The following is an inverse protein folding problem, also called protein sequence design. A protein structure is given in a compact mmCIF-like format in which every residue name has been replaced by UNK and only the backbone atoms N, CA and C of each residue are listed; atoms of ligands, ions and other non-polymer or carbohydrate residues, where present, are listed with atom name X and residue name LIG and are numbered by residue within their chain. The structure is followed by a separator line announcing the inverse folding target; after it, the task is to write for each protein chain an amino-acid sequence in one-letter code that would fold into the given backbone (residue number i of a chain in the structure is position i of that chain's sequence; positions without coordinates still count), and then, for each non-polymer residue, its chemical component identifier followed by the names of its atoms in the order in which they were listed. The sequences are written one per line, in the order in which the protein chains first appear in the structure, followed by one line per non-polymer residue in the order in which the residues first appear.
data_IF_986358704326
#
_entry.id   IF_986358704326
#
_cell.length_a   1.000
_cell.length_b   1.000
_cell.length_c   1.000
_cell.angle_alpha   90.00
_cell.angle_beta   90.00
_cell.angle_gamma   90.00
#
_symmetry.space_group_name_H-M   'P 1'
#
loop_
_entity.id
_entity.type
_entity.pdbx_description
1 polymer ?
#
# COMPACT_ATOMS: atom_id res chain seq x y z
N UNK A 1 18.42 -27.05 60.06
CA UNK A 1 17.28 -26.76 61.40
C UNK A 1 17.77 -27.53 62.38
N UNK A 2 18.47 -26.61 62.95
CA UNK A 2 19.37 -27.59 64.48
C UNK A 2 17.44 -26.97 65.59
N UNK A 3 16.79 -28.21 65.79
CA UNK A 3 16.36 -28.50 66.66
C UNK A 3 16.32 -27.66 68.16
N UNK A 4 15.84 -26.38 68.82
CA UNK A 4 16.23 -26.08 69.26
C UNK A 4 15.37 -26.32 70.45
N UNK A 5 15.85 -27.76 71.15
CA UNK A 5 15.33 -28.14 72.47
C UNK A 5 14.85 -26.94 73.07
N UNK A 6 14.06 -26.42 73.36
CA UNK A 6 13.55 -25.68 74.38
C UNK A 6 13.00 -26.62 75.53
N UNK A 7 14.08 -26.97 76.08
CA UNK A 7 14.19 -27.67 77.38
C UNK A 7 13.81 -26.97 78.60
N UNK A 8 12.84 -26.64 79.04
CA UNK A 8 12.65 -25.54 79.91
C UNK A 8 13.50 -25.53 81.01
N UNK A 9 14.17 -24.76 80.54
CA UNK A 9 15.73 -24.32 81.42
C UNK A 9 15.20 -24.62 83.13
N UNK A 10 16.28 -25.09 83.40
CA UNK A 10 15.75 -25.73 85.17
C UNK A 10 15.48 -24.52 85.95
N UNK A 11 15.98 -22.98 85.26
CA UNK A 11 15.48 -21.79 86.47
C UNK A 11 14.07 -21.71 85.99
N UNK A 12 13.43 -21.75 84.90
CA UNK A 12 11.95 -21.60 84.36
C UNK A 12 11.14 -23.11 85.46
N UNK A 13 11.37 -24.43 85.52
CA UNK A 13 11.11 -25.33 86.21
C UNK A 13 11.06 -25.03 87.85
N UNK A 14 11.92 -24.17 88.47
CA UNK A 14 12.26 -23.52 89.58
C UNK A 14 11.72 -22.41 89.78
N UNK A 15 11.25 -21.34 89.11
CA UNK A 15 10.39 -20.60 89.37
C UNK A 15 8.81 -21.07 89.39
N UNK A 16 8.81 -21.99 88.29
CA UNK A 16 7.33 -22.23 88.33
C UNK A 16 6.70 -22.81 89.66
N UNK A 17 7.89 -23.59 90.35
CA UNK A 17 7.93 -24.41 91.79
C UNK A 17 7.52 -23.13 92.42
N UNK A 18 8.03 -22.43 92.09
CA UNK A 18 8.29 -20.92 93.17
C UNK A 18 7.08 -20.37 93.44
N UNK A 19 6.25 -20.45 92.40
CA UNK A 19 4.96 -19.21 91.75
C UNK A 19 3.87 -20.41 92.31
N UNK A 20 3.45 -21.88 92.60
CA UNK A 20 2.83 -22.02 93.12
C UNK A 20 2.28 -21.78 94.38
N UNK A 21 0.89 -21.57 94.87
CA UNK A 21 0.46 -20.86 96.23
C UNK A 21 0.28 -21.83 97.37
N UNK A 22 0.59 -22.82 97.32
CA UNK A 22 0.61 -24.14 98.18
C UNK A 22 1.72 -24.00 98.95
N UNK A 23 2.84 -23.40 98.54
CA UNK A 23 4.35 -23.82 99.40
C UNK A 23 4.18 -22.23 100.16
N UNK A 24 4.51 -22.57 101.88
CA UNK A 24 4.78 -21.45 102.46
C UNK A 24 6.04 -20.61 101.73
N UNK A 25 5.63 -19.33 102.15
CA UNK A 25 6.70 -18.31 101.57
C UNK A 25 7.64 -17.90 102.72
N UNK A 26 8.35 -18.66 103.21
CA UNK A 26 9.41 -18.68 104.00
C UNK A 26 10.50 -19.14 104.20
N UNK A 27 11.12 -19.71 102.81
CA UNK A 27 12.26 -20.62 102.34
C UNK A 27 13.44 -19.66 101.10
N UNK A 28 13.22 -18.61 100.41
CA UNK A 28 13.68 -18.38 99.47
C UNK A 28 14.65 -17.09 100.13
N UNK A 29 16.03 -17.24 99.72
CA UNK A 29 17.04 -15.99 99.90
C UNK A 29 16.78 -14.88 98.72
N UNK A 30 17.14 -14.08 99.56
CA UNK A 30 16.60 -12.44 98.76
C UNK A 30 17.45 -12.64 97.51
N UNK A 31 18.46 -13.51 97.21
CA UNK A 31 19.93 -13.60 96.65
C UNK A 31 19.13 -14.87 95.56
N UNK A 32 18.36 -15.81 95.90
CA UNK A 32 18.20 -16.69 94.84
C UNK A 32 16.72 -16.00 93.81
N UNK A 33 16.24 -15.24 94.50
CA UNK A 33 14.95 -14.35 93.63
C UNK A 33 15.89 -13.30 92.78
N UNK A 34 17.12 -12.93 93.27
CA UNK A 34 17.82 -12.13 91.81
C UNK A 34 19.06 -12.76 91.55
N UNK A 35 19.21 -14.40 91.47
CA UNK A 35 19.93 -14.93 90.19
C UNK A 35 18.62 -15.36 89.13
N UNK A 36 17.44 -15.88 89.58
CA UNK A 36 16.55 -16.52 88.92
C UNK A 36 15.79 -14.99 88.19
N UNK A 37 16.04 -13.91 88.49
CA UNK A 37 15.08 -12.49 87.76
C UNK A 37 16.74 -12.59 86.82
N UNK A 38 17.70 -12.52 87.28
CA UNK A 38 18.92 -11.85 86.04
C UNK A 38 18.81 -13.39 84.92
N UNK A 39 18.54 -14.44 85.51
CA UNK A 39 18.51 -15.36 83.90
C UNK A 39 17.63 -15.29 83.42
N UNK A 40 16.31 -14.55 84.05
CA UNK A 40 15.22 -14.69 83.02
C UNK A 40 15.15 -13.53 81.83
N UNK A 41 15.87 -12.14 82.84
CA UNK A 41 16.08 -11.26 81.94
C UNK A 41 17.59 -11.41 80.58
N UNK A 42 18.39 -12.45 81.26
CA UNK A 42 19.31 -12.67 80.60
C UNK A 42 19.13 -13.49 79.18
N UNK A 43 17.96 -14.46 79.58
CA UNK A 43 17.12 -14.84 78.31
C UNK A 43 16.33 -14.50 77.45
N UNK A 44 15.66 -13.33 77.96
CA UNK A 44 15.13 -12.49 77.15
C UNK A 44 15.77 -11.46 76.53
N UNK A 45 16.84 -11.33 76.49
CA UNK A 45 17.63 -10.60 76.08
C UNK A 45 18.11 -11.18 74.45
N UNK A 46 18.82 -12.69 74.90
CA UNK A 46 19.12 -13.35 74.27
C UNK A 46 17.96 -13.71 73.14
N UNK A 47 16.24 -14.04 73.58
CA UNK A 47 15.81 -14.23 72.71
C UNK A 47 14.75 -12.92 72.26
N UNK A 48 15.32 -11.90 72.48
CA UNK A 48 15.57 -10.51 71.32
C UNK A 48 16.38 -10.40 70.51
N UNK A 49 17.48 -10.53 70.85
CA UNK A 49 18.47 -10.87 69.39
C UNK A 49 18.51 -11.69 69.16
N UNK A 50 17.96 -13.27 69.40
CA UNK A 50 17.81 -14.20 68.10
C UNK A 50 16.76 -13.53 67.13
N UNK A 51 15.72 -13.07 67.84
CA UNK A 51 14.22 -12.41 66.90
C UNK A 51 14.85 -11.35 65.93
N UNK A 52 15.79 -10.62 66.39
CA UNK A 52 16.37 -9.59 65.47
C UNK A 52 17.23 -9.66 64.57
N UNK A 53 18.14 -11.26 65.10
CA UNK A 53 19.57 -11.73 63.94
C UNK A 53 18.05 -12.31 62.70
N UNK A 54 16.72 -13.26 63.36
CA UNK A 54 16.21 -13.87 62.17
C UNK A 54 15.35 -12.60 61.59
N UNK A 55 15.01 -11.83 61.88
CA UNK A 55 14.29 -10.64 60.93
C UNK A 55 15.47 -9.78 59.97
N UNK A 56 16.25 -9.63 60.61
CA UNK A 56 17.64 -9.44 59.66
C UNK A 56 17.77 -10.12 58.73
N UNK A 57 18.28 -11.10 58.82
CA UNK A 57 18.34 -12.23 57.40
C UNK A 57 17.03 -12.32 56.88
N UNK A 58 16.04 -12.31 57.07
CA UNK A 58 15.09 -12.56 56.22
C UNK A 58 14.79 -11.62 55.58
N UNK A 59 15.17 -10.20 56.14
CA UNK A 59 15.23 -8.45 55.37
C UNK A 59 16.20 -8.75 54.13
N UNK A 60 17.35 -9.30 54.51
CA UNK A 60 18.44 -9.31 53.53
C UNK A 60 17.98 -10.35 52.35
N UNK A 61 17.77 -11.49 52.67
CA UNK A 61 17.13 -12.75 51.81
C UNK A 61 16.09 -11.99 50.99
N UNK A 62 15.22 -11.06 51.65
CA UNK A 62 14.01 -10.51 50.73
C UNK A 62 14.39 -9.70 49.86
N UNK A 63 15.45 -8.82 50.82
CA UNK A 63 16.07 -7.55 49.48
C UNK A 63 16.78 -8.36 48.08
N UNK A 64 17.72 -9.34 48.43
CA UNK A 64 18.29 -10.21 47.24
C UNK A 64 17.58 -10.50 46.30
N UNK A 65 16.31 -10.91 46.94
CA UNK A 65 15.23 -11.69 45.66
C UNK A 65 14.49 -10.47 45.36
N UNK A 66 14.14 -9.16 45.61
CA UNK A 66 14.11 -7.94 45.05
C UNK A 66 14.75 -6.99 44.10
N UNK A 67 15.95 -7.40 44.15
CA UNK A 67 17.31 -7.02 43.42
C UNK A 67 17.13 -7.63 41.76
N UNK A 68 16.79 -9.23 42.39
CA UNK A 68 16.64 -10.06 41.11
C UNK A 68 16.18 -10.09 40.41
N UNK A 69 14.79 -9.74 41.30
CA UNK A 69 13.46 -9.16 40.22
C UNK A 69 13.26 -8.28 39.33
N UNK A 70 14.04 -6.97 40.08
CA UNK A 70 14.24 -6.22 38.84
C UNK A 70 15.12 -6.33 37.42
N UNK A 71 16.09 -7.20 37.93
CA UNK A 71 16.94 -7.73 37.10
C UNK A 71 16.45 -8.72 36.02
N UNK A 72 15.58 -8.74 36.88
CA UNK A 72 14.60 -10.23 35.54
C UNK A 72 13.56 -9.05 34.64
N UNK A 73 12.40 -8.17 35.54
CA UNK A 73 12.08 -7.27 34.89
C UNK A 73 12.76 -6.47 33.76
N UNK A 74 13.76 -5.88 34.13
CA UNK A 74 14.57 -5.29 32.84
C UNK A 74 14.80 -6.28 31.62
N UNK A 75 15.53 -6.89 31.86
CA UNK A 75 15.55 -8.46 30.77
C UNK A 75 14.09 -8.32 30.46
N UNK A 76 12.87 -8.98 30.74
CA UNK A 76 11.74 -8.96 30.16
C UNK A 76 11.07 -7.91 29.36
N UNK A 77 11.79 -6.77 29.84
CA UNK A 77 11.15 -5.69 29.09
C UNK A 77 12.25 -5.34 27.80
N UNK A 78 13.59 -5.83 27.89
CA UNK A 78 14.73 -5.38 26.87
C UNK A 78 13.68 -6.20 25.86
N UNK A 79 13.31 -7.67 26.37
CA UNK A 79 13.16 -8.86 25.01
C UNK A 79 12.02 -8.12 24.62
N UNK A 80 11.02 -7.71 24.94
CA UNK A 80 10.07 -7.42 24.55
C UNK A 80 10.01 -5.89 23.62
N UNK A 81 10.66 -5.19 23.79
CA UNK A 81 11.02 -4.33 22.88
C UNK A 81 12.06 -4.60 21.70
N UNK A 82 12.82 -5.69 22.44
CA UNK A 82 13.52 -6.42 20.80
C UNK A 82 12.70 -6.74 20.11
N UNK A 83 12.04 -7.62 20.65
CA UNK A 83 10.86 -8.46 19.68
C UNK A 83 9.75 -7.17 18.87
N UNK A 84 9.81 -6.39 19.57
CA UNK A 84 8.50 -5.34 19.00
C UNK A 84 9.16 -4.67 17.44
N UNK A 85 10.58 -4.27 18.25
CA UNK A 85 11.51 -4.05 16.68
C UNK A 85 11.86 -4.72 15.77
N UNK A 86 11.91 -5.85 15.97
CA UNK A 86 11.87 -7.19 14.95
C UNK A 86 10.76 -7.41 14.41
N UNK A 87 9.49 -7.04 14.70
CA UNK A 87 8.33 -7.40 14.39
C UNK A 87 8.24 -6.25 13.31
N UNK A 88 9.01 -5.07 13.58
CA UNK A 88 8.63 -3.66 13.38
C UNK A 88 9.60 -3.74 11.63
N UNK A 89 10.76 -4.37 12.20
CA UNK A 89 11.54 -4.62 10.52
C UNK A 89 10.86 -5.79 9.93
N UNK A 90 10.14 -6.74 10.42
CA UNK A 90 9.80 -8.00 9.28
C UNK A 90 8.23 -7.13 8.82
N UNK A 91 7.88 -6.34 9.06
CA UNK A 91 6.56 -5.56 8.66
C UNK A 91 7.05 -4.56 8.02
N UNK A 92 8.63 -4.04 7.77
CA UNK A 92 9.22 -3.16 6.71
C UNK A 92 8.17 -3.82 5.56
N UNK A 93 7.39 -2.94 4.59
CA UNK A 93 6.88 -3.29 3.38
C UNK A 93 7.80 -2.37 2.38
N UNK A 94 8.18 -3.08 1.36
CA UNK A 94 8.70 -2.01 0.46
C UNK A 94 7.66 -1.86 -0.62
N UNK A 95 8.31 -0.36 -1.47
CA UNK A 95 7.23 0.17 -2.67
C UNK A 95 7.38 -0.91 -3.17
N UNK A 96 8.94 -1.60 -3.62
CA UNK A 96 8.79 -2.52 -4.88
C UNK A 96 7.98 -3.62 -4.66
N UNK A 97 7.87 -4.33 -4.20
CA UNK A 97 6.63 -5.41 -3.43
C UNK A 97 5.28 -5.28 -4.24
N UNK A 98 4.94 -4.10 -4.49
CA UNK A 98 3.27 -3.66 -4.90
C UNK A 98 3.83 -3.55 -6.22
N UNK A 99 4.28 -3.47 -6.97
CA UNK A 99 4.74 -3.07 -8.38
C UNK A 99 4.93 -4.03 -9.27
N UNK A 100 3.99 -3.88 -10.72
CA UNK A 100 3.62 -4.96 -11.37
C UNK A 100 5.21 -4.87 -11.98
N UNK A 101 5.49 -6.39 -12.39
CA UNK A 101 7.07 -6.26 -12.76
C UNK A 101 6.78 -7.57 -13.77
N UNK A 102 7.25 -7.48 -14.79
CA UNK A 102 7.47 -8.81 -16.18
C UNK A 102 7.54 -9.98 -15.20
N UNK A 103 7.46 -11.06 -15.70
CA UNK A 103 7.52 -12.14 -14.87
C UNK A 103 9.19 -12.90 -15.05
N UNK A 104 9.59 -13.64 -14.38
CA UNK A 104 10.88 -14.09 -14.60
C UNK A 104 11.07 -14.97 -15.71
N UNK A 105 10.44 -15.86 -16.44
CA UNK A 105 10.32 -16.21 -17.51
C UNK A 105 10.44 -14.83 -18.83
N UNK A 106 9.73 -13.64 -18.73
CA UNK A 106 9.85 -12.33 -19.76
C UNK A 106 10.95 -11.72 -19.43
N UNK A 107 11.41 -11.57 -18.26
CA UNK A 107 12.51 -10.92 -18.07
C UNK A 107 13.74 -11.69 -18.59
N UNK A 108 13.75 -12.78 -18.79
CA UNK A 108 14.84 -13.98 -18.91
C UNK A 108 14.99 -13.56 -20.92
N UNK A 109 13.85 -13.49 -21.03
CA UNK A 109 13.62 -13.15 -22.99
C UNK A 109 13.84 -12.21 -23.10
N UNK A 110 13.32 -10.89 -22.41
CA UNK A 110 13.64 -9.44 -23.32
C UNK A 110 14.78 -9.05 -22.55
N UNK A 111 15.23 -9.80 -21.32
CA UNK A 111 16.60 -8.48 -20.84
C UNK A 111 17.72 -8.72 -21.39
N UNK A 112 18.71 -8.09 -22.10
CA UNK A 112 19.80 -7.83 -22.29
C UNK A 112 20.33 -8.95 -21.44
N UNK A 113 21.35 -9.42 -22.76
CA UNK A 113 22.73 -10.12 -22.02
C UNK A 113 23.37 -9.77 -21.02
N UNK A 114 23.64 -8.63 -21.12
CA UNK A 114 24.39 -7.91 -20.00
C UNK A 114 23.50 -7.53 -18.32
N UNK A 115 22.53 -7.64 -18.47
CA UNK A 115 21.36 -7.78 -16.77
C UNK A 115 21.10 -9.31 -16.40
N UNK A 116 21.30 -10.39 -17.65
CA UNK A 116 21.41 -11.56 -17.52
C UNK A 116 22.41 -12.63 -17.14
N UNK A 117 23.60 -11.87 -16.74
CA UNK A 117 25.13 -13.05 -16.54
C UNK A 117 25.01 -13.76 -15.36
N UNK A 118 24.78 -14.93 -15.46
CA UNK A 118 24.81 -16.07 -14.65
C UNK A 118 25.03 -15.59 -13.31
N UNK A 119 25.98 -15.38 -12.83
CA UNK A 119 26.21 -14.76 -11.53
C UNK A 119 25.24 -13.48 -10.64
N UNK A 120 24.82 -12.88 -11.36
CA UNK A 120 23.49 -11.99 -11.22
C UNK A 120 22.06 -13.00 -10.67
N UNK A 121 22.28 -13.39 -11.76
CA UNK A 121 20.89 -14.40 -11.20
C UNK A 121 21.28 -15.91 -10.05
N UNK A 122 22.20 -15.86 -9.91
CA UNK A 122 22.47 -16.76 -9.22
C UNK A 122 21.85 -15.89 -7.51
N UNK A 123 22.24 -14.84 -7.38
CA UNK A 123 21.31 -14.45 -5.83
C UNK A 123 20.76 -13.64 -6.04
N UNK A 124 19.31 -13.93 -5.22
CA UNK A 124 17.81 -13.52 -5.24
C UNK A 124 17.88 -12.20 -5.00
N UNK A 125 19.07 -11.39 -4.30
CA UNK A 125 18.59 -9.68 -4.25
C UNK A 125 19.33 -9.26 -5.61
N UNK A 126 20.49 -9.74 -6.18
CA UNK A 126 20.76 -9.19 -7.51
C UNK A 126 19.99 -9.31 -8.65
N UNK A 127 19.35 -10.25 -9.04
CA UNK A 127 18.42 -10.70 -9.73
C UNK A 127 16.77 -10.03 -9.66
N UNK A 128 16.49 -9.54 -8.68
CA UNK A 128 15.44 -9.06 -8.29
C UNK A 128 16.01 -7.27 -8.57
N UNK A 129 17.23 -6.53 -8.38
CA UNK A 129 18.04 -5.64 -8.74
C UNK A 129 17.69 -5.54 -10.54
N UNK A 130 18.15 -6.41 -10.53
CA UNK A 130 18.48 -6.69 -12.37
C UNK A 130 17.10 -5.84 -12.97
N UNK A 131 15.60 -7.06 -12.14
CA UNK A 131 14.58 -7.10 -13.02
C UNK A 131 14.42 -5.41 -12.63
N UNK A 132 14.16 -4.78 -11.62
CA UNK A 132 13.76 -3.46 -11.12
C UNK A 132 14.38 -2.48 -12.33
N UNK A 133 15.59 -2.49 -12.22
CA UNK A 133 16.16 -1.54 -13.33
C UNK A 133 15.95 -1.91 -14.83
N UNK A 134 15.79 -3.50 -15.36
CA UNK A 134 15.29 -3.64 -16.12
C UNK A 134 13.94 -3.33 -16.85
N UNK A 135 13.12 -2.93 -15.58
CA UNK A 135 11.70 -2.38 -15.68
C UNK A 135 11.81 -0.75 -15.57
N UNK A 136 12.38 -0.17 -14.71
CA UNK A 136 12.51 1.01 -15.39
C UNK A 136 13.28 1.99 -16.61
N UNK A 137 14.05 1.21 -17.19
CA UNK A 137 14.65 1.43 -18.17
C UNK A 137 13.44 1.24 -19.55
N UNK A 138 12.79 0.28 -19.23
CA UNK A 138 11.37 0.04 -20.43
C UNK A 138 10.56 0.84 -20.04
N UNK A 139 9.68 1.59 -18.69
CA UNK A 139 9.04 2.57 -18.60
C UNK A 139 9.80 3.77 -19.20
N UNK A 140 11.25 4.22 -18.95
CA UNK A 140 11.58 5.11 -19.39
C UNK A 140 11.11 5.37 -20.98
N UNK A 141 11.42 4.14 -21.45
CA UNK A 141 11.51 4.17 -23.46
C UNK A 141 10.20 4.13 -23.42
N UNK A 142 9.28 3.53 -23.19
CA UNK A 142 7.92 3.88 -23.36
C UNK A 142 6.98 4.97 -23.07
N UNK A 143 7.58 5.33 -22.04
CA UNK A 143 7.22 6.98 -21.71
C UNK A 143 7.41 8.20 -22.40
N UNK A 144 8.79 8.11 -23.43
CA UNK A 144 9.37 8.61 -24.11
C UNK A 144 9.04 8.59 -26.04
N UNK A 145 8.44 7.05 -25.82
CA UNK A 145 7.81 6.87 -27.21
C UNK A 145 6.42 7.15 -27.13
N UNK A 146 5.64 7.29 -26.22
CA UNK A 146 4.30 7.69 -25.45
C UNK A 146 4.24 9.69 -25.86
N UNK A 147 5.07 10.07 -25.58
CA UNK A 147 5.63 11.50 -25.84
C UNK A 147 5.82 12.32 -26.90
N UNK A 148 6.73 11.22 -27.66
CA UNK A 148 6.73 11.46 -28.81
C UNK A 148 5.28 11.20 -29.69
N UNK A 149 4.69 10.23 -29.97
CA UNK A 149 3.41 9.92 -30.36
C UNK A 149 2.53 10.89 -29.99
N UNK A 150 2.02 11.27 -28.91
CA UNK A 150 1.57 12.23 -28.25
C UNK A 150 2.11 14.18 -29.03
N UNK A 151 2.96 14.26 -29.36
CA UNK A 151 3.37 15.78 -29.57
C UNK A 151 3.02 15.50 -31.36
N UNK A 152 2.84 14.35 -32.25
CA UNK A 152 2.73 13.84 -33.57
C UNK A 152 1.71 13.81 -33.56
N UNK A 153 0.34 13.27 -32.65
CA UNK A 153 -1.08 13.55 -32.77
C UNK A 153 -1.40 14.86 -32.60
N UNK A 154 -1.28 15.31 -31.72
CA UNK A 154 -1.21 17.34 -31.34
C UNK A 154 -0.78 18.44 -32.97
N UNK A 155 0.18 18.03 -33.23
CA UNK A 155 0.88 18.38 -35.08
C UNK A 155 -0.36 18.30 -35.67
N UNK A 156 -0.36 16.88 -36.02
CA UNK A 156 -1.74 16.63 -37.34
C UNK A 156 -2.82 16.97 -36.72
N UNK A 157 -3.42 17.05 -35.60
CA UNK A 157 -4.82 17.28 -35.48
C UNK A 157 -4.79 18.76 -35.63
N UNK A 158 -3.62 19.73 -35.01
CA UNK A 158 -3.59 21.04 -35.82
C UNK A 158 -3.68 21.61 -37.14
N UNK A 159 -2.89 20.68 -37.73
CA UNK A 159 -2.59 20.25 -39.82
C UNK A 159 -4.11 20.24 -39.89
N UNK A 160 -4.99 19.05 -39.37
CA UNK A 160 -6.45 18.81 -39.79
C UNK A 160 -7.34 20.13 -39.35
N UNK A 161 -6.87 20.47 -38.34
CA UNK A 161 -8.01 22.04 -37.66
C UNK A 161 -7.25 23.20 -38.89
N UNK A 162 -6.41 23.25 -39.44
CA UNK A 162 -5.79 24.03 -40.35
C UNK A 162 -6.75 24.26 -41.82
N UNK A 163 -6.50 22.89 -42.21
CA UNK A 163 -7.05 22.88 -43.43
C UNK A 163 -8.18 22.65 -43.47
N UNK A 164 -9.12 22.11 -42.09
CA UNK A 164 -10.55 22.36 -42.03
C UNK A 164 -10.91 23.71 -42.06
N UNK A 165 -10.76 24.58 -41.20
CA UNK A 165 -11.13 26.06 -41.51
C UNK A 165 -10.69 26.38 -42.81
N UNK A 166 -9.76 26.14 -43.52
CA UNK A 166 -9.45 26.76 -44.97
C UNK A 166 -10.28 26.27 -46.16
N UNK A 167 -10.47 25.18 -45.98
CA UNK A 167 -12.03 24.49 -46.59
C UNK A 167 -13.88 25.29 -46.10
N UNK A 168 -13.94 25.32 -44.62
CA UNK A 168 -14.66 26.70 -44.38
C UNK A 168 -14.75 27.72 -45.06
N UNK A 169 -13.12 28.40 -45.09
CA UNK A 169 -13.04 30.26 -45.59
C UNK A 169 -13.48 29.31 -47.48
N UNK A 170 -13.04 28.56 -47.80
CA UNK A 170 -12.85 28.61 -49.32
C UNK A 170 -14.55 28.61 -49.82
N UNK A 171 -15.28 27.51 -49.36
CA UNK A 171 -16.96 27.26 -48.72
C UNK A 171 -17.17 28.27 -48.79
N UNK A 172 -17.23 29.18 -47.70
CA UNK A 172 -17.74 30.57 -47.68
C UNK A 172 -17.53 31.59 -48.89
N UNK A 173 -16.48 31.44 -49.50
CA UNK A 173 -16.55 32.50 -50.62
C UNK A 173 -17.07 31.71 -51.99
N UNK A 174 -17.06 30.04 -51.89
CA UNK A 174 -17.65 29.98 -53.22
C UNK A 174 -19.38 29.98 -53.22
N UNK A 175 -19.86 29.81 -51.84
CA UNK A 175 -21.57 30.69 -50.95
C UNK A 175 -21.52 31.72 -52.00
N UNK A 176 -20.67 32.69 -51.24
CA UNK A 176 -21.15 34.34 -51.65
C UNK A 176 -20.21 34.63 -53.75
N UNK A 177 -19.66 33.92 -54.03
CA UNK A 177 -19.95 33.68 -55.45
C UNK A 177 -21.25 32.88 -56.18
N UNK A 178 -21.39 31.93 -55.49
CA UNK A 178 -22.79 31.41 -56.28
C UNK A 178 -23.88 32.54 -55.87
N UNK A 179 -24.19 32.89 -54.71
CA UNK A 179 -25.18 33.99 -54.53
C UNK A 179 -25.24 35.17 -55.72
N UNK A 180 -23.93 36.08 -55.48
CA UNK A 180 -23.35 36.56 -56.43
C UNK A 180 -24.03 36.45 -58.21
N UNK A 181 -23.79 35.20 -58.39
CA UNK A 181 -23.84 34.66 -59.71
C UNK A 181 -25.63 34.04 -59.70
N UNK A 182 -26.27 33.93 -58.87
CA UNK A 182 -27.64 33.88 -58.63
C UNK A 182 -28.73 35.62 -58.83
N UNK A 183 -27.65 36.73 -58.48
CA UNK A 183 -28.10 37.71 -58.09
C UNK A 183 -28.00 38.77 -59.69
N UNK A 184 -27.22 38.21 -60.40
CA UNK A 184 -26.59 38.63 -61.75
C UNK A 184 -28.06 37.87 -63.01
N UNK A 185 -27.70 36.46 -62.77
CA UNK A 185 -28.83 35.16 -63.05
C UNK A 185 -30.33 36.45 -63.33
N UNK A 186 -30.47 37.23 -61.63
CA UNK A 186 -32.15 37.63 -61.57
C UNK A 186 -31.74 38.77 -62.50
N UNK A 187 -30.92 39.84 -62.37
CA UNK A 187 -30.88 40.93 -62.77
C UNK A 187 -30.65 40.76 -64.45
N UNK A 188 -30.35 39.65 -64.89
CA UNK A 188 -30.30 39.52 -66.33
C UNK A 188 -31.64 39.06 -66.69
N UNK A 189 -32.37 38.06 -66.39
CA UNK A 189 -33.57 37.62 -66.25
C UNK A 189 -34.42 38.96 -66.04
N UNK A 190 -34.46 39.83 -65.25
CA UNK A 190 -35.53 41.48 -65.21
C UNK A 190 -35.04 41.88 -66.25
N UNK A 191 -33.80 42.08 -67.19
CA UNK A 191 -33.22 43.13 -68.79
C UNK A 191 -33.55 42.02 -69.52
N UNK A 192 -33.96 40.49 -69.51
CA UNK A 192 -34.17 39.68 -70.27
C UNK A 192 -35.77 39.70 -70.64
N UNK A 193 -37.29 40.14 -69.85
CA UNK A 193 -37.97 40.46 -69.74
C UNK A 193 -38.92 41.63 -70.83
N UNK A 194 -39.18 41.25 -72.07
CA UNK A 194 -39.65 42.79 -72.50
C UNK A 194 -40.91 42.98 -72.05
N UNK A 195 -41.49 44.73 -72.56
CA UNK A 195 -42.76 45.20 -71.97
C UNK A 195 -43.67 44.41 -72.69
N UNK A 196 -45.00 44.47 -71.88
CA UNK A 196 -46.37 43.72 -72.06
C UNK A 196 -46.29 44.80 -73.12
N UNK A 197 -47.47 44.87 -74.21
CA UNK A 197 -48.78 44.33 -74.18
C UNK A 197 -49.51 42.84 -75.07
N UNK A 198 -50.44 42.69 -74.04
CA UNK A 198 -52.01 42.24 -74.67
C UNK A 198 -52.07 41.21 -76.04
N UNK A 199 -53.40 40.99 -75.91
CA UNK A 199 -54.35 40.22 -76.51
C UNK A 199 -53.73 38.58 -77.21
N UNK A 200 -54.67 37.77 -77.06
CA UNK A 200 -55.36 36.95 -76.81
C UNK A 200 -55.77 35.67 -77.59
N UNK A 201 -55.98 34.39 -77.02
CA UNK A 201 -56.74 33.41 -77.66
C UNK A 201 -55.89 32.21 -78.71
N UNK A 202 -55.99 30.87 -77.74
CA UNK A 202 -57.01 30.01 -77.83
C UNK A 202 -55.63 29.05 -77.13
N UNK A 203 -56.83 27.49 -76.82
CA UNK A 203 -57.90 26.80 -77.00
C UNK A 203 -57.92 25.89 -75.87
N UNK A 204 -58.90 25.00 -75.19
CA UNK A 204 -58.73 24.35 -74.61
C UNK A 204 -58.13 22.98 -75.33
N UNK A 205 -57.81 22.05 -74.31
CA UNK A 205 -58.44 20.26 -73.98
C UNK A 205 -57.62 19.31 -73.05
N UNK A 206 -58.73 18.63 -72.63
CA UNK A 206 -58.70 17.65 -71.60
C UNK A 206 -57.26 17.00 -71.44
N UNK A 207 -56.44 16.22 -70.97
CA UNK A 207 -56.68 15.27 -70.30
C UNK A 207 -55.83 14.87 -68.33
N UNK A 208 -56.32 14.11 -67.47
CA UNK A 208 -56.33 12.98 -66.78
C UNK A 208 -55.18 12.17 -66.58
N UNK A 209 -54.74 12.29 -65.24
CA UNK A 209 -54.58 11.00 -64.31
C UNK A 209 -52.42 10.76 -64.31
N UNK A 210 -52.17 10.18 -63.49
CA UNK A 210 -50.81 10.31 -62.73
C UNK A 210 -49.96 9.12 -63.01
N UNK A 211 -48.88 8.98 -63.36
CA UNK A 211 -47.89 8.11 -62.80
C UNK A 211 -46.68 8.08 -62.06
N UNK A 212 -46.55 7.60 -60.98
CA UNK A 212 -45.51 7.58 -60.29
C UNK A 212 -44.03 7.16 -60.97
N UNK A 213 -43.22 7.84 -61.09
CA UNK A 213 -41.98 7.40 -61.69
C UNK A 213 -40.65 7.76 -60.37
N UNK A 214 -40.23 6.32 -59.86
CA UNK A 214 -39.34 6.20 -59.12
C UNK A 214 -37.79 7.02 -59.29
N UNK A 215 -37.16 8.08 -58.64
CA UNK A 215 -35.99 8.80 -59.62
C UNK A 215 -35.12 7.92 -58.44
N UNK A 216 -34.38 6.87 -58.65
CA UNK A 216 -33.09 6.10 -57.98
C UNK A 216 -32.18 7.32 -57.97
N UNK A 217 -32.00 7.23 -56.11
CA UNK A 217 -31.16 7.99 -56.40
C UNK A 217 -29.51 7.16 -56.31
N UNK A 218 -28.45 7.91 -57.09
CA UNK A 218 -27.45 7.31 -57.43
C UNK A 218 -26.55 7.89 -56.66
N UNK A 219 -26.71 8.36 -55.58
CA UNK A 219 -25.48 8.61 -54.87
C UNK A 219 -23.85 7.55 -54.80
N UNK A 220 -22.89 8.00 -55.77
CA UNK A 220 -21.55 7.41 -56.09
C UNK A 220 -20.88 8.08 -54.95
N UNK A 221 -21.20 7.75 -53.60
CA UNK A 221 -19.84 8.23 -52.54
C UNK A 221 -18.42 7.73 -53.33
N UNK A 222 -17.40 8.79 -54.01
CA UNK A 222 -16.28 8.88 -54.18
C UNK A 222 -15.40 8.91 -52.75
N UNK A 223 -14.94 7.72 -52.52
CA UNK A 223 -14.32 7.52 -51.00
C UNK A 223 -12.66 8.32 -51.41
N UNK A 224 -12.53 8.85 -50.86
CA UNK A 224 -11.01 9.42 -51.24
C UNK A 224 -10.00 8.27 -50.55
N UNK A 225 -9.19 8.00 -51.45
CA UNK A 225 -7.77 6.86 -51.72
C UNK A 225 -7.51 7.32 -50.32
N UNK A 226 -7.24 6.36 -49.03
CA UNK A 226 -6.57 6.50 -47.85
C UNK A 226 -5.04 6.05 -48.51
N UNK A 227 -3.82 6.63 -47.61
CA UNK A 227 -2.73 5.78 -47.61
C UNK A 227 -2.45 4.19 -47.16
N UNK A 228 -1.69 3.47 -47.51
CA UNK A 228 -1.44 2.05 -47.20
C UNK A 228 -1.00 2.14 -45.99
N UNK A 229 -1.75 1.43 -45.07
CA UNK A 229 -1.04 1.41 -43.18
C UNK A 229 0.01 0.35 -43.79
N UNK A 230 1.04 0.47 -42.90
CA UNK A 230 2.19 -0.37 -42.93
C UNK A 230 1.26 -2.14 -42.08
N UNK A 231 2.24 -3.16 -42.63
CA UNK A 231 1.92 -4.69 -42.37
C UNK A 231 2.00 -4.88 -40.70
N UNK A 232 1.27 -5.69 -39.92
CA UNK A 232 1.66 -6.08 -38.35
C UNK A 232 2.72 -6.73 -38.55
N UNK A 233 4.03 -6.40 -37.78
CA UNK A 233 5.49 -7.42 -37.51
C UNK A 233 4.46 -8.60 -36.78
N UNK A 234 5.13 -9.83 -37.29
CA UNK A 234 4.65 -11.42 -37.36
C UNK A 234 4.40 -11.55 -35.66
N UNK A 235 3.47 -12.34 -35.32
CA UNK A 235 3.26 -12.83 -34.55
C UNK A 235 3.03 -14.40 -34.84
N UNK A 236 4.28 -14.74 -34.73
CA UNK A 236 3.62 -16.34 -34.77
C UNK A 236 3.75 -17.03 -33.81
N UNK A 237 2.53 -17.57 -33.35
CA UNK A 237 1.97 -18.48 -32.88
C UNK A 237 1.97 -19.86 -34.15
N UNK A 238 2.71 -20.73 -34.21
CA UNK A 238 2.51 -22.13 -34.36
C UNK A 238 2.10 -23.21 -33.12
N UNK A 239 1.30 -23.49 -33.23
CA UNK A 239 0.96 -24.70 -31.98
C UNK A 239 0.77 -25.93 -32.99
N UNK A 240 1.58 -26.80 -33.15
CA UNK A 240 1.28 -28.07 -33.77
C UNK A 240 1.59 -29.22 -32.85
N UNK A 241 0.16 -30.09 -32.96
CA UNK A 241 -0.40 -31.28 -32.50
C UNK A 241 0.82 -32.43 -32.26
N UNK A 242 0.62 -33.15 -31.44
CA UNK A 242 1.45 -34.66 -31.67
C UNK A 242 0.53 -35.42 -30.22
N UNK A 243 -0.37 -35.85 -30.17
CA UNK A 243 -0.64 -37.09 -29.21
C UNK A 243 -0.58 -38.46 -30.12
N UNK A 244 -1.25 -39.58 -29.59
CA UNK A 244 -1.49 -40.00 -28.18
C UNK A 244 -0.87 -39.96 -26.91
#
# INVERSE_FOLDING_TARGET
MSSIDFELDPAFSRLKELVDPTLSAEALSTLELAQIFAHVKHLNRLANAASRERKRRTNDARHEMDMTHLGLQNLMYEKTHLLNEIEKCMNFASIYQDIPLYSEEEFVSLAPEEVRAPEILADDHQRMLARLNFELSERQRLHAHKEKLKRQTADLQQESKAFSNSLNALRQQLDAMAKSSAEIQKRMHELSAPPAPAVVVSDADMTAAPQDSESKDQSQSVEPSRPPTPPPEDTAMDVDAAAP
#
